data_IF_961314670733
#
_entry.id   IF_961314670733
#
_cell.length_a   1.000
_cell.length_b   1.000
_cell.length_c   1.000
_cell.angle_alpha   90.00
_cell.angle_beta   90.00
_cell.angle_gamma   90.00
#
_symmetry.space_group_name_H-M   'P 1'
#
loop_
_entity.id
_entity.type
_entity.pdbx_description
1 polymer ?
#
# COMPACT_ATOMS: atom_id res chain seq x y z
N UNK A 1 -29.00 -12.55 45.72
CA UNK A 1 -28.46 -11.41 44.95
C UNK A 1 -27.23 -11.24 44.61
N UNK A 2 -26.51 -11.42 43.67
CA UNK A 2 -24.87 -11.40 43.06
C UNK A 2 -25.08 -10.72 41.84
N UNK A 3 -25.12 -9.53 41.33
CA UNK A 3 -25.30 -8.70 40.17
C UNK A 3 -23.65 -8.32 40.22
N UNK A 4 -22.75 -8.29 38.98
CA UNK A 4 -21.76 -7.91 38.30
C UNK A 4 -20.63 -8.93 38.82
N UNK A 5 -20.21 -9.64 37.74
CA UNK A 5 -19.00 -9.65 37.19
C UNK A 5 -19.52 -9.87 35.95
N UNK A 6 -20.08 -9.01 35.09
CA UNK A 6 -20.25 -8.55 33.60
C UNK A 6 -18.60 -8.43 33.45
N UNK A 7 -17.72 -9.72 33.15
CA UNK A 7 -16.34 -9.48 32.56
C UNK A 7 -16.94 -8.87 31.09
N UNK A 8 -17.05 -7.77 30.77
CA UNK A 8 -17.36 -7.10 29.54
C UNK A 8 -15.68 -7.01 29.68
N UNK A 9 -15.69 -8.40 28.37
CA UNK A 9 -14.12 -8.11 27.53
C UNK A 9 -14.53 -7.19 26.75
N UNK A 10 -13.53 -6.01 27.36
CA UNK A 10 -13.70 -4.61 27.01
C UNK A 10 -14.05 -4.48 25.24
N UNK A 11 -15.29 -4.68 24.45
CA UNK A 11 -15.14 -4.70 22.95
C UNK A 11 -14.49 -3.67 22.02
N UNK A 12 -14.05 -2.56 23.00
CA UNK A 12 -13.41 -1.43 22.25
C UNK A 12 -11.83 -1.30 23.02
N UNK A 13 -11.69 -2.43 23.64
CA UNK A 13 -10.34 -2.41 23.81
C UNK A 13 -9.37 -2.06 22.90
N UNK A 14 -9.51 -2.08 21.32
CA UNK A 14 -8.68 -1.77 19.91
C UNK A 14 -8.07 -0.53 20.28
N UNK A 15 -7.00 -0.78 21.43
CA UNK A 15 -5.76 0.28 21.50
C UNK A 15 -5.64 0.80 20.05
N UNK A 16 -5.25 2.07 20.61
CA UNK A 16 -4.82 2.84 18.86
C UNK A 16 -3.59 2.54 18.45
N UNK A 17 -2.56 1.91 18.85
CA UNK A 17 -1.17 1.48 18.95
C UNK A 17 -1.89 -0.01 17.50
N UNK A 18 -2.82 -0.66 18.23
CA UNK A 18 -3.37 -1.83 17.17
C UNK A 18 -3.44 -1.85 15.58
N UNK A 19 -4.54 -0.68 15.38
CA UNK A 19 -5.06 0.25 14.78
C UNK A 19 -3.69 0.65 13.97
N UNK A 20 -3.10 1.30 14.04
CA UNK A 20 -1.81 2.12 13.52
C UNK A 20 -0.73 0.81 13.35
N UNK A 21 -0.68 0.11 13.94
CA UNK A 21 -0.18 -1.41 13.79
C UNK A 21 -0.25 -1.86 12.10
N UNK A 22 -1.72 -2.41 12.12
CA UNK A 22 -2.52 -2.45 10.71
C UNK A 22 -2.07 -1.79 9.68
N UNK A 23 -2.57 -0.57 10.24
CA UNK A 23 -2.45 0.58 9.11
C UNK A 23 -0.69 0.56 8.48
N UNK A 24 -0.22 0.51 9.35
CA UNK A 24 1.48 0.27 8.42
C UNK A 24 1.40 -0.73 8.08
N UNK A 25 1.20 -2.07 8.56
CA UNK A 25 1.15 -3.46 7.55
C UNK A 25 0.89 -3.16 6.42
N UNK A 26 -0.41 -2.66 6.00
CA UNK A 26 -1.08 -2.30 4.94
C UNK A 26 -0.02 -1.50 3.94
N UNK A 27 0.16 0.05 4.91
CA UNK A 27 0.87 0.47 4.19
C UNK A 27 2.47 -0.03 3.07
N UNK A 28 3.24 -0.37 4.08
CA UNK A 28 4.76 -1.03 3.84
C UNK A 28 4.68 -2.20 2.44
N UNK A 29 2.86 -2.91 2.53
CA UNK A 29 2.76 -3.72 1.46
C UNK A 29 2.34 -2.71 -0.30
N UNK A 30 2.02 -1.87 0.44
CA UNK A 30 1.51 -0.69 -0.53
C UNK A 30 2.63 -0.26 -1.30
N UNK A 31 3.58 0.29 -0.53
CA UNK A 31 5.26 1.27 -0.92
C UNK A 31 6.00 0.16 -1.75
N UNK A 32 6.00 -1.45 -1.04
CA UNK A 32 6.66 -2.18 -1.62
C UNK A 32 5.92 -2.45 -3.34
N UNK A 33 4.83 -2.56 -3.55
CA UNK A 33 3.65 -2.56 -4.66
C UNK A 33 4.27 -1.39 -5.78
N UNK A 34 4.29 -0.21 -4.97
CA UNK A 34 4.36 1.40 -5.78
C UNK A 34 5.78 1.25 -6.12
N UNK A 35 6.85 0.29 -5.61
CA UNK A 35 8.10 0.43 -5.92
C UNK A 35 8.62 -0.39 -6.72
N UNK A 36 8.10 -1.91 -7.00
CA UNK A 36 7.86 -2.70 -7.95
C UNK A 36 7.61 -1.69 -9.58
N UNK A 37 6.26 -1.46 -9.58
CA UNK A 37 5.78 -0.70 -10.47
C UNK A 37 6.61 0.46 -10.74
N UNK A 38 7.03 1.52 -9.80
CA UNK A 38 7.72 2.02 -10.39
C UNK A 38 9.46 1.50 -11.34
N UNK A 39 10.03 0.96 -10.76
CA UNK A 39 11.15 0.22 -11.13
C UNK A 39 10.66 -0.76 -12.44
N UNK A 40 9.33 -1.24 -12.82
CA UNK A 40 8.73 -2.17 -13.71
C UNK A 40 8.66 -0.65 -14.62
N UNK A 41 7.87 0.62 -14.37
CA UNK A 41 7.82 1.66 -15.16
C UNK A 41 8.62 2.53 -15.91
N UNK A 42 9.85 2.43 -14.81
CA UNK A 42 11.42 2.88 -15.34
C UNK A 42 12.05 2.10 -16.34
N UNK A 43 12.29 0.68 -16.14
CA UNK A 43 12.44 -0.28 -16.96
C UNK A 43 12.17 -0.05 -18.37
N UNK A 44 10.56 -0.24 -18.30
CA UNK A 44 9.65 0.45 -19.49
C UNK A 44 10.24 1.38 -20.27
N UNK A 45 9.87 2.39 -19.58
CA UNK A 45 10.31 4.19 -19.93
C UNK A 45 12.20 3.96 -20.59
N UNK A 46 13.02 3.14 -19.59
CA UNK A 46 14.57 2.87 -20.50
C UNK A 46 14.17 1.85 -21.85
N UNK A 47 13.87 1.39 -21.78
CA UNK A 47 13.33 0.18 -22.98
C UNK A 47 12.63 1.09 -24.20
N UNK A 48 11.77 1.96 -23.71
CA UNK A 48 11.09 2.70 -24.69
C UNK A 48 12.09 3.99 -25.23
N UNK A 49 12.61 4.09 -24.75
CA UNK A 49 13.85 5.14 -24.97
C UNK A 49 14.72 4.44 -26.04
N UNK A 50 15.03 3.31 -25.67
CA UNK A 50 16.09 2.52 -26.59
C UNK A 50 15.36 2.12 -28.09
N UNK A 51 14.43 2.04 -28.41
CA UNK A 51 13.58 1.46 -29.09
C UNK A 51 13.27 2.62 -30.20
N UNK A 52 13.86 3.93 -29.35
CA UNK A 52 13.62 5.42 -30.14
C UNK A 52 12.28 5.72 -30.88
N UNK A 53 11.33 5.13 -30.41
CA UNK A 53 9.96 5.45 -30.98
C UNK A 53 9.39 6.08 -29.41
N UNK A 54 10.34 7.81 -29.70
CA UNK A 54 9.82 8.60 -29.32
C UNK A 54 8.35 8.93 -30.01
N UNK A 55 7.37 9.89 -29.10
CA UNK A 55 6.41 10.16 -29.68
C UNK A 55 5.92 11.15 -30.54
N UNK A 56 7.15 11.25 -31.78
CA UNK A 56 7.09 12.20 -32.86
C UNK A 56 6.90 11.68 -34.12
N UNK A 57 6.76 10.04 -34.14
CA UNK A 57 6.98 9.42 -35.57
C UNK A 57 5.10 9.15 -35.74
N UNK A 58 4.09 10.26 -35.11
CA UNK A 58 2.63 10.00 -35.00
C UNK A 58 2.04 11.12 -35.99
N UNK A 59 3.04 12.03 -37.16
CA UNK A 59 2.73 13.00 -37.70
C UNK A 59 3.00 12.61 -39.56
N UNK A 60 2.13 11.83 -39.61
CA UNK A 60 2.02 11.28 -41.41
C UNK A 60 1.17 12.60 -41.98
#
# INVERSE_FOLDING_TARGET
>A
MGYDENRAAKPFAVTPYLLLRYLWRSFRRWQLRRETRAILSRLSDSQLKDIGIGRNDWNG
#
